data_IF_660840488402
#
_entry.id   IF_660840488402
#
_cell.length_a   1.000
_cell.length_b   1.000
_cell.length_c   1.000
_cell.angle_alpha   90.00
_cell.angle_beta   90.00
_cell.angle_gamma   90.00
#
_symmetry.space_group_name_H-M   'P 1'
#
loop_
_entity.id
_entity.type
_entity.pdbx_description
1 polymer ?
#
# COMPACT_ATOMS: atom_id res chain seq x y z
N UNK A 1 0.17 11.88 -3.14
CA UNK A 1 -0.04 10.80 -4.37
C UNK A 1 -0.89 9.70 -3.84
N UNK A 2 -1.88 9.88 -4.49
CA UNK A 2 -3.06 8.64 -4.59
C UNK A 2 -3.11 7.95 -5.04
N UNK A 3 -2.89 6.59 -4.35
CA UNK A 3 -2.50 4.78 -5.24
C UNK A 3 -3.99 4.63 -5.07
N UNK A 4 -4.86 4.25 -5.95
CA UNK A 4 -6.19 3.43 -6.29
C UNK A 4 -5.35 1.72 -6.38
N UNK A 5 -5.80 1.10 -4.68
CA UNK A 5 -5.98 -0.19 -5.25
C UNK A 5 -6.53 -1.15 -5.53
N UNK A 6 -7.86 -0.80 -6.10
CA UNK A 6 -9.43 -1.68 -6.38
C UNK A 6 -9.13 -2.60 -6.81
N UNK A 7 -8.14 -2.15 -8.04
CA UNK A 7 -7.79 -3.73 -9.04
C UNK A 7 -6.62 -4.42 -8.66
N UNK A 8 -6.21 -3.89 -7.40
CA UNK A 8 -4.87 -5.38 -6.97
C UNK A 8 -5.40 -6.58 -6.32
N UNK A 9 -6.56 -6.41 -6.05
CA UNK A 9 -7.65 -7.89 -5.55
C UNK A 9 -6.85 -8.97 -6.22
N UNK A 10 -6.52 -9.38 -7.69
CA UNK A 10 -6.02 -10.00 -8.62
C UNK A 10 -4.33 -9.96 -8.70
N UNK A 11 -3.95 -8.92 -8.05
CA UNK A 11 -2.47 -8.56 -7.86
C UNK A 11 -1.61 -9.36 -6.81
N UNK A 12 -0.75 -10.61 -8.04
CA UNK A 12 0.05 -11.21 -6.99
C UNK A 12 0.90 -10.12 -6.15
N UNK A 13 1.76 -11.09 -5.81
CA UNK A 13 2.72 -10.88 -4.72
C UNK A 13 3.88 -9.79 -5.33
N UNK A 14 4.00 -10.35 -6.48
CA UNK A 14 4.72 -9.04 -7.29
C UNK A 14 4.11 -7.92 -7.11
N UNK A 15 3.04 -7.20 -7.04
CA UNK A 15 2.38 -5.89 -6.99
C UNK A 15 3.06 -5.18 -5.73
N UNK A 16 2.94 -6.42 -4.60
CA UNK A 16 3.37 -6.14 -2.91
C UNK A 16 4.86 -5.49 -3.19
N UNK A 17 5.55 -6.89 -3.68
CA UNK A 17 6.55 -6.44 -3.61
C UNK A 17 7.39 -4.91 -4.45
N UNK A 18 6.68 -4.68 -5.32
CA UNK A 18 6.48 -3.09 -5.88
C UNK A 18 6.48 -1.88 -4.87
N UNK A 19 4.68 -2.09 -4.76
CA UNK A 19 4.48 -1.46 -3.40
C UNK A 19 5.46 -1.25 -2.67
N UNK A 20 6.45 -1.96 -1.81
CA UNK A 20 6.95 -1.77 -0.79
C UNK A 20 7.89 -1.06 -1.06
N UNK A 21 8.86 -1.97 -2.50
CA UNK A 21 10.01 -0.80 -3.06
C UNK A 21 9.72 0.40 -3.29
N UNK A 22 8.70 0.70 -3.40
CA UNK A 22 8.08 2.44 -3.39
C UNK A 22 7.84 3.34 -2.75
N UNK A 23 7.70 2.70 -1.56
CA UNK A 23 7.40 2.79 -0.02
C UNK A 23 8.92 3.22 0.57
N UNK A 24 9.87 2.15 0.56
CA UNK A 24 11.67 2.11 0.96
C UNK A 24 11.96 3.59 0.48
N UNK A 25 11.58 3.78 -1.37
CA UNK A 25 12.04 4.42 -2.12
C UNK A 25 11.58 6.37 -1.75
N UNK A 26 10.80 5.99 -1.35
CA UNK A 26 9.82 7.66 -1.10
C UNK A 26 10.76 8.48 0.45
N UNK A 27 11.65 8.96 0.20
CA UNK A 27 12.05 9.41 1.58
C UNK A 27 11.41 10.04 2.50
N UNK A 28 10.50 10.44 2.47
CA UNK A 28 9.23 10.80 3.45
C UNK A 28 7.54 10.37 2.63
N UNK A 29 7.94 8.38 3.38
CA UNK A 29 6.55 8.05 3.10
C UNK A 29 5.07 8.66 3.24
N UNK A 30 4.96 9.34 4.39
CA UNK A 30 4.19 10.87 4.62
C UNK A 30 3.00 11.09 3.75
N UNK A 31 3.67 11.31 2.39
CA UNK A 31 2.96 11.15 0.98
C UNK A 31 2.24 10.64 0.46
N UNK A 32 1.98 8.91 1.05
CA UNK A 32 1.15 7.57 -0.24
C UNK A 32 -0.24 7.83 0.89
N UNK A 33 -1.06 8.04 -0.16
CA UNK A 33 -2.31 7.69 -0.10
C UNK A 33 -3.07 6.65 -0.78
N UNK A 34 -3.64 5.74 0.17
CA UNK A 34 -4.29 4.28 -0.63
C UNK A 34 -5.61 4.65 -0.52
N UNK A 35 -6.28 4.33 -1.72
CA UNK A 35 -7.38 4.19 -1.76
C UNK A 35 -7.94 2.64 -2.24
N UNK A 36 -8.82 2.29 -1.74
CA UNK A 36 -9.82 1.20 -2.12
C UNK A 36 -8.81 0.16 -1.89
N UNK A 37 -8.52 -0.24 -0.68
CA UNK A 37 -7.52 -1.09 -0.51
C UNK A 37 -8.21 -2.32 -0.27
N UNK A 38 -8.64 -3.65 -0.76
CA UNK A 38 -9.30 -4.74 -0.46
C UNK A 38 -8.07 -5.48 0.54
N UNK A 39 -9.21 -6.18 1.51
CA UNK A 39 -8.60 -6.64 2.68
C UNK A 39 -7.44 -7.51 3.05
N UNK A 40 -7.46 -8.33 1.52
CA UNK A 40 -6.14 -8.93 1.61
C UNK A 40 -4.98 -8.33 1.27
N UNK A 41 -4.87 -7.02 1.12
CA UNK A 41 -3.66 -6.01 0.76
C UNK A 41 -3.44 -5.16 2.54
N UNK A 42 -4.97 -4.90 3.07
CA UNK A 42 -5.22 -4.47 4.54
C UNK A 42 -4.10 -5.60 5.13
N UNK A 43 -4.60 -6.96 5.39
CA UNK A 43 -3.47 -7.75 6.51
C UNK A 43 -1.89 -8.00 5.96
N UNK A 44 -2.04 -7.83 4.90
CA UNK A 44 -0.20 -7.64 4.30
C UNK A 44 0.72 -6.02 4.79
N UNK A 45 -0.41 -5.06 4.57
CA UNK A 45 0.17 -3.77 5.34
C UNK A 45 -0.03 -3.74 6.71
N UNK A 46 -0.68 -4.28 7.25
CA UNK A 46 -0.64 -4.66 9.37
C UNK A 46 0.72 -5.96 9.03
N UNK A 47 0.74 -7.05 8.64
CA UNK A 47 1.85 -7.94 8.65
C UNK A 47 3.14 -7.02 8.73
N UNK A 48 3.55 -6.08 7.86
CA UNK A 48 4.53 -5.27 7.40
C UNK A 48 4.45 -4.19 8.25
N UNK A 49 3.93 -3.43 9.21
CA UNK A 49 3.92 -2.41 9.90
C UNK A 49 3.96 -1.84 9.08
N UNK A 50 3.25 -1.54 7.63
CA UNK A 50 3.61 -0.05 7.22
C UNK A 50 2.07 0.96 7.07
N UNK A 51 1.50 0.26 8.14
CA UNK A 51 0.26 1.18 8.57
C UNK A 51 0.29 2.53 8.91
N UNK A 52 1.63 2.67 10.02
CA UNK A 52 2.17 4.00 10.40
C UNK A 52 2.34 5.26 9.69
N UNK A 53 3.27 4.60 8.21
CA UNK A 53 3.31 5.20 6.65
C UNK A 53 2.51 5.57 6.21
N UNK A 54 1.47 4.84 5.87
CA UNK A 54 0.07 5.12 5.25
C UNK A 54 -1.12 5.63 5.46
N UNK A 55 -1.50 6.89 4.42
CA UNK A 55 -2.84 7.46 4.75
C UNK A 55 -3.73 6.25 4.07
N UNK A 56 -4.35 6.02 4.76
CA UNK A 56 -5.60 5.19 4.27
C UNK A 56 -7.29 6.50 3.87
N UNK A 57 -7.50 6.31 2.91
CA UNK A 57 -8.08 7.70 2.80
C UNK A 57 -9.29 6.74 1.81
N UNK A 58 -10.47 6.88 2.22
CA UNK A 58 -12.05 6.40 1.88
C UNK A 58 -12.72 6.65 1.04
#
# INVERSE_FOLDING_TARGET
>A
MVVNLAELEQGSTLALAVLVRWLRQTPKAQGLQFKAVPEKMMKIIQACHLQDDLQLIG
#
